data_IF_037450091866
#
_entry.id   IF_037450091866
#
_cell.length_a   1.000
_cell.length_b   1.000
_cell.length_c   1.000
_cell.angle_alpha   90.00
_cell.angle_beta   90.00
_cell.angle_gamma   90.00
#
_symmetry.space_group_name_H-M   'P 1'
#
loop_
_entity.id
_entity.type
_entity.pdbx_description
1 polymer ?
#
# COMPACT_ATOMS: atom_id res chain seq x y z
N UNK A 1 -29.65 -13.99 -8.97
CA UNK A 1 -30.22 -12.37 -8.45
C UNK A 1 -29.69 -12.47 -6.98
N UNK A 2 -28.50 -12.02 -6.62
CA UNK A 2 -28.41 -11.62 -5.24
C UNK A 2 -27.88 -10.11 -5.33
N UNK A 3 -28.79 -9.39 -4.88
CA UNK A 3 -28.52 -8.14 -4.82
C UNK A 3 -27.63 -7.52 -3.19
N UNK A 4 -26.36 -7.66 -3.92
CA UNK A 4 -26.19 -6.88 -2.19
C UNK A 4 -26.44 -6.07 -1.25
N UNK A 5 -26.40 -6.37 -0.09
CA UNK A 5 -27.21 -6.00 0.82
C UNK A 5 -26.92 -4.22 0.94
N UNK A 6 -28.18 -3.17 0.85
CA UNK A 6 -27.23 -1.94 1.41
C UNK A 6 -27.19 -2.33 3.03
N UNK A 7 -25.63 -1.36 3.10
CA UNK A 7 -25.20 -0.86 4.42
C UNK A 7 -25.90 0.40 4.70
N UNK A 8 -26.06 0.51 5.50
CA UNK A 8 -26.82 1.89 6.61
C UNK A 8 -25.87 3.02 5.95
N UNK A 9 -26.72 4.21 5.27
CA UNK A 9 -25.18 5.54 5.94
C UNK A 9 -25.27 6.07 6.99
N UNK A 10 -23.76 4.80 7.43
CA UNK A 10 -23.38 5.63 8.83
C UNK A 10 -22.22 4.91 8.51
N UNK A 11 -21.36 6.29 9.71
CA UNK A 11 -19.71 6.47 9.41
C UNK A 11 -19.38 6.49 8.10
N UNK A 12 -18.70 7.46 7.23
CA UNK A 12 -18.16 7.85 5.91
C UNK A 12 -16.30 7.39 6.78
N UNK A 13 -15.99 6.11 6.09
CA UNK A 13 -14.91 5.72 6.29
C UNK A 13 -13.89 5.80 4.95
N UNK A 14 -12.42 6.57 5.00
CA UNK A 14 -11.72 6.67 4.30
C UNK A 14 -11.54 5.08 3.25
N UNK A 15 -11.44 4.97 2.36
CA UNK A 15 -11.18 3.85 1.25
C UNK A 15 -9.62 3.50 0.54
N UNK A 16 -8.75 2.59 0.92
CA UNK A 16 -7.51 2.27 0.32
C UNK A 16 -8.02 1.91 -1.98
N UNK A 17 -7.33 3.06 -2.22
CA UNK A 17 -7.40 3.04 -3.84
C UNK A 17 -5.87 2.39 -4.55
N UNK A 18 -6.30 1.56 -5.14
CA UNK A 18 -5.26 0.51 -5.41
C UNK A 18 -5.42 0.01 -7.04
N UNK A 19 -4.19 -0.25 -7.71
CA UNK A 19 -4.52 -0.34 -8.89
C UNK A 19 -3.92 -2.02 -8.99
N UNK A 20 -5.52 -2.44 -9.32
CA UNK A 20 -6.09 -4.01 -9.60
C UNK A 20 -4.63 -5.00 -10.17
N UNK A 21 -3.96 -4.32 -11.22
CA UNK A 21 -2.96 -4.99 -11.85
C UNK A 21 -1.57 -4.02 -12.55
N UNK A 22 -0.50 -3.82 -12.37
CA UNK A 22 0.72 -3.16 -12.58
C UNK A 22 1.61 -4.18 -13.13
N UNK A 23 2.12 -3.33 -14.49
CA UNK A 23 3.00 -4.89 -14.96
C UNK A 23 4.13 -3.99 -15.57
N UNK A 24 5.56 -4.51 -15.42
CA UNK A 24 6.57 -3.58 -15.88
C UNK A 24 7.42 -5.08 -16.35
N UNK A 25 8.79 -4.17 -17.35
CA UNK A 25 9.42 -4.82 -17.58
C UNK A 25 10.21 -5.37 -17.32
N UNK A 26 10.94 -6.54 -17.17
CA UNK A 26 12.17 -6.92 -16.72
C UNK A 26 13.34 -5.99 -16.41
N UNK A 27 14.09 -5.54 -15.24
CA UNK A 27 15.21 -5.16 -15.01
C UNK A 27 14.55 -3.54 -14.91
N UNK A 28 13.16 -3.24 -15.04
CA UNK A 28 12.76 -1.67 -14.85
C UNK A 28 12.38 -1.66 -13.26
N UNK A 29 12.41 -0.39 -12.86
CA UNK A 29 12.30 0.03 -11.41
C UNK A 29 10.48 0.17 -11.63
N UNK A 30 9.10 -0.43 -10.84
CA UNK A 30 8.01 -0.33 -10.88
C UNK A 30 7.19 0.37 -9.70
N UNK A 31 6.14 1.40 -10.10
CA UNK A 31 5.80 1.93 -8.73
C UNK A 31 4.25 1.10 -9.01
N UNK A 32 3.85 0.71 -7.86
CA UNK A 32 2.94 -0.31 -6.58
C UNK A 32 2.25 1.10 -6.15
N UNK A 33 1.32 1.51 -7.09
CA UNK A 33 0.09 2.57 -6.14
C UNK A 33 -0.31 2.15 -5.43
N UNK A 34 -0.22 2.97 -4.13
CA UNK A 34 -1.32 2.76 -2.97
C UNK A 34 -1.84 4.00 -2.47
N UNK A 35 -2.95 4.62 -2.51
CA UNK A 35 -3.13 6.14 -2.03
C UNK A 35 -4.39 5.23 -0.94
N UNK A 36 -4.51 6.14 0.35
CA UNK A 36 -6.11 6.32 1.00
C UNK A 36 -6.41 7.69 0.85
N UNK A 37 -7.80 7.26 0.75
CA UNK A 37 -9.10 8.80 0.57
C UNK A 37 -9.26 8.91 1.68
N UNK A 38 -8.29 9.17 3.08
CA UNK A 38 -9.06 9.64 4.33
C UNK A 38 -10.23 10.88 4.40
N UNK A 39 -11.22 10.41 5.05
CA UNK A 39 -12.23 11.49 5.66
C UNK A 39 -11.65 12.81 6.41
N UNK A 40 -12.59 13.49 7.07
CA UNK A 40 -12.07 14.69 7.98
C UNK A 40 -11.57 14.00 8.88
N UNK A 41 -10.60 14.09 9.73
CA UNK A 41 -9.99 14.07 10.97
C UNK A 41 -9.41 12.18 10.73
N UNK A 42 -9.31 11.79 9.62
CA UNK A 42 -8.71 10.17 9.69
C UNK A 42 -6.71 10.71 9.42
N UNK A 43 -6.47 10.41 9.68
CA UNK A 43 -4.66 10.11 9.00
C UNK A 43 -4.10 8.85 9.26
N UNK A 44 -2.89 8.54 7.98
CA UNK A 44 -2.33 7.44 7.88
C UNK A 44 -1.11 7.24 9.18
N UNK A 45 -1.34 6.12 9.94
CA UNK A 45 0.31 6.32 10.90
C UNK A 45 1.15 5.61 9.95
N UNK A 46 0.75 4.55 9.45
CA UNK A 46 1.24 3.42 9.10
C UNK A 46 0.77 2.58 7.82
N UNK A 47 1.82 2.42 6.67
CA UNK A 47 1.34 1.59 5.52
C UNK A 47 2.29 0.12 5.63
N UNK A 48 1.36 -0.96 5.38
CA UNK A 48 2.40 -2.05 4.99
C UNK A 48 2.30 -2.72 3.62
N UNK A 49 3.70 -3.07 2.98
CA UNK A 49 3.22 -3.84 2.09
C UNK A 49 3.73 -5.27 2.45
N UNK A 50 2.85 -6.00 2.01
CA UNK A 50 2.99 -7.94 1.41
C UNK A 50 2.86 -8.20 0.17
N UNK A 51 3.83 -8.99 0.06
CA UNK A 51 3.56 -9.92 -0.66
C UNK A 51 3.07 -11.37 -0.70
N UNK A 52 2.09 -11.31 -1.28
CA UNK A 52 1.27 -12.90 -0.87
C UNK A 52 1.70 -13.88 -1.96
N UNK A 53 2.21 -14.79 -0.94
CA UNK A 53 3.04 -16.49 -1.61
C UNK A 53 1.59 -17.18 -2.38
N UNK A 54 2.53 -18.09 -3.38
CA UNK A 54 1.70 -19.09 -4.05
C UNK A 54 0.73 -20.11 -2.67
N UNK A 55 1.19 -20.00 -1.80
CA UNK A 55 0.57 -20.88 -0.55
C UNK A 55 -0.58 -20.35 0.50
N UNK A 56 -0.81 -18.84 -0.11
CA UNK A 56 -1.22 -17.78 0.75
C UNK A 56 -0.63 -17.09 1.64
N UNK A 57 0.52 -17.46 1.99
CA UNK A 57 1.06 -17.30 2.84
C UNK A 57 1.77 -15.64 2.27
N UNK A 58 1.77 -14.75 2.98
CA UNK A 58 2.12 -13.21 3.02
C UNK A 58 3.58 -12.98 3.52
N UNK A 59 4.56 -12.73 2.75
CA UNK A 59 5.69 -12.18 3.03
C UNK A 59 5.81 -10.66 2.79
N UNK A 60 6.26 -9.98 4.48
CA UNK A 60 6.52 -8.24 4.74
C UNK A 60 7.39 -8.18 3.83
N UNK A 61 7.35 -6.92 3.38
CA UNK A 61 8.34 -6.45 2.19
C UNK A 61 8.84 -4.89 2.48
N UNK A 62 7.84 -4.15 3.14
CA UNK A 62 8.41 -2.97 3.76
C UNK A 62 6.98 -2.43 4.64
N UNK A 63 7.33 -1.64 6.15
CA UNK A 63 6.82 -0.90 6.62
C UNK A 63 7.03 0.75 6.83
N UNK A 64 6.32 1.24 6.20
CA UNK A 64 6.07 2.83 6.23
C UNK A 64 5.13 3.66 6.99
N UNK A 65 6.41 3.96 8.29
CA UNK A 65 5.68 4.35 9.19
C UNK A 65 6.02 5.69 9.27
N UNK A 66 4.77 6.81 10.12
CA UNK A 66 5.12 7.82 10.45
C UNK A 66 6.20 8.44 10.79
N UNK A 67 6.69 8.00 12.16
CA UNK A 67 7.68 8.26 12.98
C UNK A 67 8.55 7.87 13.11
N UNK A 68 8.05 6.55 13.12
CA UNK A 68 9.60 5.66 12.98
C UNK A 68 10.31 5.41 11.60
N UNK A 69 10.22 6.16 10.67
CA UNK A 69 10.57 6.30 9.09
C UNK A 69 10.29 4.75 8.55
N UNK A 70 10.71 4.03 7.70
CA UNK A 70 10.99 2.87 6.51
C UNK A 70 11.23 2.13 7.28
N UNK A 71 10.98 0.82 7.26
CA UNK A 71 11.68 -0.53 7.37
C UNK A 71 11.28 -1.77 6.21
N UNK A 72 12.41 -2.01 5.49
CA UNK A 72 12.25 -2.90 4.75
C UNK A 72 13.23 -4.42 4.73
N UNK A 73 12.24 -4.96 4.84
CA UNK A 73 12.63 -6.59 4.94
C UNK A 73 13.64 -7.55 3.90
N UNK A 74 14.40 -8.29 4.02
CA UNK A 74 15.26 -8.77 3.27
C UNK A 74 14.57 -9.55 2.42
N UNK A 75 14.57 -9.72 0.69
CA UNK A 75 15.83 -9.60 0.24
C UNK A 75 15.00 -8.51 -0.39
N UNK A 76 14.11 -6.94 0.27
CA UNK A 76 13.98 -5.91 -0.23
C UNK A 76 14.80 -4.85 0.09
N UNK A 77 15.61 -4.96 0.64
CA UNK A 77 16.54 -3.93 1.08
C UNK A 77 17.46 -3.30 -0.25
N UNK A 78 17.53 -2.00 -0.17
CA UNK A 78 17.79 -1.00 -1.23
C UNK A 78 17.24 -0.82 -2.41
N UNK A 79 16.31 -1.90 -3.07
CA UNK A 79 15.19 -1.92 -4.05
C UNK A 79 13.78 -1.35 -3.58
N UNK A 80 13.04 -1.08 -1.94
CA UNK A 80 11.89 0.19 -1.71
C UNK A 80 12.37 1.51 -1.58
N UNK A 81 11.50 1.84 -2.55
CA UNK A 81 11.52 3.63 -2.19
C UNK A 81 10.59 3.81 -1.83
N UNK A 82 10.19 4.52 -1.07
CA UNK A 82 9.48 5.40 -0.76
C UNK A 82 8.54 6.15 -1.88
N UNK A 83 7.29 6.61 -2.11
CA UNK A 83 7.04 7.18 -3.80
C UNK A 83 7.20 9.24 -3.16
N UNK A 84 6.54 9.25 -2.36
CA UNK A 84 6.33 10.69 -1.85
C UNK A 84 6.79 10.87 -0.16
N UNK A 85 7.60 11.82 -0.22
CA UNK A 85 8.19 12.37 1.12
C UNK A 85 6.53 13.08 2.29
N UNK A 86 6.51 12.93 3.01
CA UNK A 86 6.02 12.80 4.56
C UNK A 86 4.70 12.70 4.47
N UNK A 87 3.08 13.02 3.81
CA UNK A 87 2.06 12.03 4.50
C UNK A 87 1.83 10.80 3.53
N UNK A 88 0.93 9.64 4.66
CA UNK A 88 1.26 8.61 4.31
C UNK A 88 0.16 7.73 3.83
N UNK A 89 -0.80 8.93 2.92
CA UNK A 89 -2.08 9.42 2.54
C UNK A 89 -1.85 8.33 1.12
N UNK A 90 -0.30 8.90 0.46
CA UNK A 90 0.56 8.50 -0.43
C UNK A 90 1.11 7.40 0.17
N UNK A 91 0.44 6.28 0.18
CA UNK A 91 1.14 4.99 0.51
C UNK A 91 2.15 4.34 -0.17
N UNK A 92 2.35 4.79 -1.66
CA UNK A 92 2.79 4.14 -3.16
C UNK A 92 4.32 4.01 -2.78
N UNK A 93 4.74 2.92 -3.24
CA UNK A 93 6.42 2.43 -3.26
C UNK A 93 6.92 2.34 -4.93
N UNK A 94 7.97 2.29 -4.98
CA UNK A 94 8.91 1.76 -6.25
C UNK A 94 9.73 0.81 -5.67
N UNK A 95 9.64 -0.23 -6.60
CA UNK A 95 10.32 -1.60 -6.28
C UNK A 95 11.61 -1.15 -7.67
N UNK A 96 12.54 -1.35 -6.99
CA UNK A 96 13.68 -0.74 -8.03
C UNK A 96 14.32 -2.35 -8.46
N UNK A 97 14.53 -2.09 -9.86
CA UNK A 97 14.98 -3.86 -10.48
C UNK A 97 16.47 -3.98 -9.52
#
# INVERSE_FOLDING_TARGET
AAVPARLPAGCRSGAVEVERSVTAVLGQDVVLPCRYRAQEQEQVVQVTWLKRGPAGRSVEVAVLNRQHGEHVKEPYVGRVLRRASGALEDGAIVLRN
#
